data_IF_488868268019
#
_entry.id   IF_488868268019
#
_cell.length_a   1.000
_cell.length_b   1.000
_cell.length_c   1.000
_cell.angle_alpha   90.00
_cell.angle_beta   90.00
_cell.angle_gamma   90.00
#
_symmetry.space_group_name_H-M   'P 1'
#
loop_
_entity.id
_entity.type
_entity.pdbx_description
1 polymer ?
#
# COMPACT_ATOMS: atom_id res chain seq x y z
N UNK A 1 -14.26 -1.61 15.11
CA UNK A 1 -14.35 -2.48 13.65
C UNK A 1 -14.68 -1.27 12.80
N UNK A 2 -15.57 -1.30 12.40
CA UNK A 2 -16.06 -0.21 10.83
C UNK A 2 -15.51 0.87 11.47
N UNK A 3 -15.74 1.73 12.77
CA UNK A 3 -14.64 3.41 12.41
C UNK A 3 -13.44 3.01 12.05
N UNK A 4 -12.19 2.23 12.38
CA UNK A 4 -10.86 2.14 12.63
C UNK A 4 -11.45 1.49 10.70
N UNK A 5 -11.77 0.62 10.10
CA UNK A 5 -12.22 0.78 8.51
C UNK A 5 -12.10 1.53 7.76
N UNK A 6 -13.73 2.49 7.89
CA UNK A 6 -13.69 3.74 7.11
C UNK A 6 -12.39 4.81 7.68
N UNK A 7 -11.68 5.12 8.44
CA UNK A 7 -10.63 5.41 8.43
C UNK A 7 -9.48 5.44 7.68
N UNK A 8 -9.31 4.01 7.73
CA UNK A 8 -8.25 3.42 6.82
C UNK A 8 -8.29 3.71 5.99
N UNK A 9 -9.48 3.53 4.84
CA UNK A 9 -10.32 3.35 3.95
C UNK A 9 -9.93 4.83 2.98
N UNK A 10 -10.54 5.56 3.99
CA UNK A 10 -10.89 6.81 3.30
C UNK A 10 -9.40 8.23 3.27
N UNK A 11 -8.68 7.49 4.15
CA UNK A 11 -7.22 8.04 4.59
C UNK A 11 -6.28 6.98 3.44
N UNK A 12 -6.68 6.00 2.76
CA UNK A 12 -5.75 5.55 1.74
C UNK A 12 -6.32 6.14 0.38
N UNK A 13 -7.99 6.12 0.25
CA UNK A 13 -8.49 7.43 -0.92
C UNK A 13 -7.24 8.05 -1.19
N UNK A 14 -7.19 9.65 -0.31
CA UNK A 14 -6.49 10.71 -0.20
C UNK A 14 -4.89 10.51 -0.31
N UNK A 15 -4.18 9.12 0.08
CA UNK A 15 -2.69 8.90 0.18
C UNK A 15 -2.65 8.60 -1.81
N UNK A 16 -3.38 7.93 -2.32
CA UNK A 16 -3.31 7.43 -3.57
C UNK A 16 -3.85 8.49 -4.50
N UNK A 17 -4.13 9.63 -3.80
CA UNK A 17 -5.19 10.67 -4.76
C UNK A 17 -3.90 11.49 -6.42
N UNK A 18 -2.88 11.27 -5.75
CA UNK A 18 -2.06 11.61 -6.39
C UNK A 18 -1.90 11.05 -8.27
N UNK A 19 -1.95 9.75 -8.13
CA UNK A 19 -2.07 8.87 -8.92
C UNK A 19 -3.26 8.71 -10.18
N UNK A 20 -4.56 8.45 -9.57
CA UNK A 20 -5.61 9.10 -10.76
C UNK A 20 -5.26 10.45 -11.02
N UNK A 21 -4.90 11.36 -10.58
CA UNK A 21 -4.82 12.73 -11.07
C UNK A 21 -3.27 13.00 -11.58
N UNK A 22 -2.25 12.33 -11.90
CA UNK A 22 -1.13 12.64 -12.58
C UNK A 22 -1.08 13.26 -13.97
N UNK A 23 -2.56 12.17 -14.77
CA UNK A 23 -2.23 13.08 -16.04
C UNK A 23 -2.34 14.45 -16.02
N UNK A 24 -3.88 14.81 -15.76
CA UNK A 24 -4.44 16.38 -15.58
C UNK A 24 -3.34 16.83 -14.93
N UNK A 25 -2.43 16.42 -13.98
CA UNK A 25 -1.55 17.53 -13.10
C UNK A 25 -0.50 18.07 -13.77
N UNK A 26 0.34 16.98 -14.81
CA UNK A 26 1.63 16.84 -15.46
C UNK A 26 0.83 17.84 -16.94
N UNK A 27 -0.26 17.20 -17.42
CA UNK A 27 -0.86 18.62 -18.90
C UNK A 27 -0.67 19.78 -17.99
N UNK A 28 -1.41 20.49 -16.51
CA UNK A 28 -0.89 21.82 -16.56
C UNK A 28 -0.50 22.49 -16.30
N UNK A 29 1.25 21.39 -15.56
CA UNK A 29 2.44 22.15 -15.40
C UNK A 29 3.61 21.20 -15.73
N UNK A 30 3.11 21.05 -17.08
CA UNK A 30 3.94 21.07 -18.08
C UNK A 30 4.92 19.85 -17.44
N UNK A 31 4.86 18.42 -16.76
CA UNK A 31 5.55 17.64 -16.20
C UNK A 31 6.08 16.59 -16.97
N UNK A 32 7.58 16.25 -17.38
CA UNK A 32 7.76 14.97 -17.81
C UNK A 32 7.51 13.73 -17.50
N UNK A 33 7.74 12.47 -17.77
CA UNK A 33 7.31 11.52 -17.16
C UNK A 33 8.10 10.94 -16.20
N UNK A 34 9.45 11.26 -15.66
CA UNK A 34 10.04 11.49 -14.40
C UNK A 34 9.29 12.16 -13.75
N UNK A 35 9.06 13.29 -13.53
CA UNK A 35 8.64 13.93 -12.48
C UNK A 35 7.05 13.58 -12.04
N UNK A 36 6.24 13.23 -13.32
CA UNK A 36 5.11 12.88 -12.90
C UNK A 36 5.62 11.18 -12.26
N UNK A 37 6.44 10.27 -12.56
CA UNK A 37 6.37 9.06 -11.76
C UNK A 37 6.98 9.43 -10.12
N UNK A 38 7.52 10.84 -10.11
CA UNK A 38 8.28 11.47 -8.65
C UNK A 38 7.17 11.31 -7.85
N UNK A 39 5.96 12.30 -8.60
CA UNK A 39 5.27 12.91 -8.06
C UNK A 39 3.85 11.91 -7.21
N UNK A 40 3.80 10.67 -7.85
CA UNK A 40 3.26 9.69 -7.08
C UNK A 40 4.04 8.98 -6.50
N UNK A 41 5.33 8.38 -6.70
CA UNK A 41 5.65 7.64 -5.87
C UNK A 41 6.02 8.74 -4.13
N UNK A 42 6.61 9.53 -4.18
CA UNK A 42 6.47 10.24 -2.99
C UNK A 42 5.65 10.27 -1.88
N UNK A 43 4.31 10.32 -1.97
CA UNK A 43 3.31 9.76 -1.02
C UNK A 43 3.65 8.72 -0.57
N UNK A 44 3.97 7.62 -1.32
CA UNK A 44 4.38 6.44 -0.97
C UNK A 44 5.50 6.00 -0.40
N UNK A 45 6.49 6.54 -0.47
CA UNK A 45 7.49 6.71 0.49
C UNK A 45 7.24 7.54 1.75
N UNK A 46 7.26 8.63 2.10
CA UNK A 46 6.77 9.13 2.76
C UNK A 46 5.78 9.02 4.04
N UNK A 47 4.54 8.26 3.42
CA UNK A 47 4.01 7.16 3.98
C UNK A 47 4.25 5.86 4.79
N UNK A 48 5.66 5.10 3.31
CA UNK A 48 6.21 4.39 4.69
C UNK A 48 7.04 4.60 5.52
N UNK A 49 7.90 5.83 5.41
CA UNK A 49 8.65 6.30 6.66
C UNK A 49 7.73 6.39 7.78
N UNK A 50 6.32 7.44 7.73
CA UNK A 50 6.01 8.19 8.50
C UNK A 50 4.93 7.23 9.39
N UNK A 51 4.76 5.77 8.80
CA UNK A 51 4.07 5.05 9.48
C UNK A 51 4.71 4.54 11.33
N UNK A 52 6.12 4.77 10.83
CA UNK A 52 7.14 3.89 11.98
C UNK A 52 6.78 5.37 12.97
N UNK A 53 6.53 6.76 12.99
CA UNK A 53 6.43 7.52 13.53
C UNK A 53 4.72 7.89 14.05
N UNK A 54 4.22 7.57 13.18
CA UNK A 54 2.20 7.56 13.59
C UNK A 54 2.25 6.22 14.68
N UNK A 55 3.11 5.15 14.22
CA UNK A 55 2.49 4.21 15.31
C UNK A 55 3.15 4.12 16.65
N UNK A 56 4.40 4.95 16.42
CA UNK A 56 5.03 5.35 18.24
C UNK A 56 4.27 6.25 18.78
N UNK A 57 3.95 7.27 18.00
CA UNK A 57 2.69 8.09 18.52
C UNK A 57 1.66 7.77 19.05
N UNK A 58 0.98 6.67 18.20
CA UNK A 58 -0.61 5.83 18.29
C UNK A 58 -0.25 5.10 19.95
N UNK A 59 1.19 4.89 20.32
CA UNK A 59 1.68 3.78 21.58
C UNK A 59 1.86 5.28 22.55
N UNK A 60 2.11 6.23 22.43
CA UNK A 60 2.41 6.93 23.55
C UNK A 60 1.17 7.58 24.15
N UNK A 61 0.19 8.73 23.10
CA UNK A 61 -0.84 9.26 23.24
C UNK A 61 -2.07 8.52 23.17
N UNK A 62 -2.29 7.52 22.49
CA UNK A 62 -3.75 6.34 22.16
C UNK A 62 -3.49 6.59 20.80
N UNK A 63 -3.93 5.21 20.14
CA UNK A 63 -4.65 5.50 18.73
C UNK A 63 -5.46 5.78 18.16
N UNK A 64 -6.59 6.15 19.61
CA UNK A 64 -7.21 7.23 18.38
C UNK A 64 -7.20 8.88 18.71
N UNK A 65 -6.46 9.41 19.46
CA UNK A 65 -5.78 11.05 19.22
C UNK A 65 -4.97 11.21 18.18
N UNK A 66 -3.94 9.34 18.21
CA UNK A 66 -2.51 10.30 16.70
C UNK A 66 -4.09 10.06 15.75
N UNK A 67 -4.71 9.47 15.18
CA UNK A 67 -5.81 8.83 14.20
C UNK A 67 -6.22 10.26 13.90
N UNK A 68 -6.29 11.27 14.92
CA UNK A 68 -7.43 12.26 14.47
C UNK A 68 -6.51 13.52 14.46
N UNK A 69 -5.07 13.91 15.33
CA UNK A 69 -4.29 14.62 14.46
C UNK A 69 -3.42 13.99 13.15
N UNK A 70 -3.08 12.88 12.95
CA UNK A 70 -2.92 12.75 11.42
C UNK A 70 -4.00 12.78 10.68
N UNK A 71 -5.78 13.08 10.67
CA UNK A 71 -6.51 13.20 9.65
C UNK A 71 -6.46 14.36 9.23
N UNK A 72 -6.37 15.23 10.86
CA UNK A 72 -6.82 17.00 11.02
C UNK A 72 -5.57 17.49 9.75
N UNK A 73 -4.52 16.88 9.72
CA UNK A 73 -3.08 17.43 8.98
C UNK A 73 -3.23 16.93 7.71
N UNK A 74 -3.79 16.10 7.22
CA UNK A 74 -4.20 15.43 5.96
C UNK A 74 -5.27 16.28 5.56
N UNK A 75 -6.71 16.79 6.35
CA UNK A 75 -7.42 17.52 5.72
C UNK A 75 -6.87 19.02 5.49
N UNK A 76 -6.20 19.58 6.87
CA UNK A 76 -5.39 20.75 6.50
C UNK A 76 -4.62 21.31 5.07
N UNK A 77 -3.79 20.29 4.75
CA UNK A 77 -3.06 19.86 3.56
C UNK A 77 -3.80 20.19 2.42
N UNK A 78 -4.62 19.42 2.38
CA UNK A 78 -5.38 19.17 1.18
C UNK A 78 -6.57 20.42 1.28
N UNK A 79 -6.59 20.84 2.11
CA UNK A 79 -7.39 22.62 2.26
C UNK A 79 -6.61 23.30 1.56
N UNK A 80 -5.62 23.16 2.18
CA UNK A 80 -4.17 24.21 2.26
C UNK A 80 -3.75 24.07 0.43
N UNK A 81 -3.85 22.70 -0.37
CA UNK A 81 -3.53 23.01 -1.31
C UNK A 81 -4.78 23.28 -2.19
N UNK A 82 -6.07 23.03 -2.13
CA UNK A 82 -6.95 23.96 -2.66
C UNK A 82 -6.95 24.88 -2.42
N UNK A 83 -6.72 25.79 -1.28
CA UNK A 83 -7.50 27.24 -1.59
C UNK A 83 -6.12 28.57 -2.08
N UNK A 84 -4.68 27.59 -1.99
CA UNK A 84 -3.62 28.39 -2.27
C UNK A 84 -3.03 27.49 -3.95
N UNK A 85 -3.53 26.83 -4.58
CA UNK A 85 -3.33 26.20 -5.56
C UNK A 85 -2.46 25.26 -5.50
N UNK A 86 -1.91 24.47 -6.86
CA UNK A 86 -1.16 23.70 -7.01
C UNK A 86 -0.31 24.15 -8.29
N UNK A 87 0.43 24.36 -8.57
CA UNK A 87 1.39 25.52 -9.28
C UNK A 87 2.90 25.06 -9.61
N UNK A 88 3.42 24.07 -8.77
CA UNK A 88 4.62 23.74 -9.38
C UNK A 88 4.80 22.45 -8.68
N UNK A 89 5.74 21.97 -9.08
CA UNK A 89 6.31 20.46 -9.25
C UNK A 89 6.87 20.58 -7.56
N UNK A 90 7.10 21.61 -7.08
CA UNK A 90 7.63 20.86 -5.45
C UNK A 90 6.90 21.70 -4.90
N UNK A 91 5.34 22.49 -5.05
CA UNK A 91 4.36 22.51 -4.45
C UNK A 91 3.33 20.78 -4.61
N UNK A 92 3.67 20.48 -5.39
CA UNK A 92 3.17 18.98 -5.54
C UNK A 92 4.26 17.88 -4.60
N UNK A 93 5.21 17.83 -4.79
CA UNK A 93 5.92 17.11 -3.85
C UNK A 93 5.60 17.19 -2.42
N UNK A 94 5.64 18.56 -2.13
CA UNK A 94 4.99 19.43 -0.33
C UNK A 94 4.02 18.23 -0.02
N UNK A 95 2.88 18.41 -0.96
CA UNK A 95 1.46 17.53 -0.99
C UNK A 95 1.98 16.57 -0.96
N UNK A 96 2.51 15.95 -1.85
CA UNK A 96 2.54 14.42 -1.47
C UNK A 96 3.62 14.12 -0.41
N UNK A 97 4.11 14.75 0.14
CA UNK A 97 5.23 14.65 1.75
C UNK A 97 3.81 14.78 3.15
N UNK A 98 3.07 15.48 2.92
CA UNK A 98 1.72 15.45 3.50
C UNK A 98 0.78 14.81 3.31
N UNK A 99 0.57 14.03 2.40
CA UNK A 99 -0.26 13.26 2.28
C UNK A 99 0.09 11.84 2.37
N UNK A 100 1.12 11.58 2.85
CA UNK A 100 2.27 10.25 3.31
C UNK A 100 1.48 10.47 4.81
N UNK A 101 1.23 11.47 5.42
CA UNK A 101 0.53 10.99 7.08
C UNK A 101 -0.99 9.97 6.37
N UNK A 102 -1.37 10.56 5.68
CA UNK A 102 -2.26 9.34 5.67
C UNK A 102 -2.47 7.97 5.19
N UNK A 103 -1.20 8.06 4.37
CA UNK A 103 -0.58 6.14 4.24
C UNK A 103 -0.28 5.61 5.36
N UNK A 104 0.03 6.96 6.32
CA UNK A 104 0.65 5.92 7.73
C UNK A 104 -0.98 5.61 8.72
N UNK A 105 -1.78 5.97 8.33
CA UNK A 105 -2.92 5.52 9.06
C UNK A 105 -3.28 4.02 9.26
N UNK A 106 -2.21 3.33 8.88
CA UNK A 106 -2.45 1.50 8.76
C UNK A 106 -1.93 1.43 10.74
N UNK A 107 -0.81 2.40 10.68
CA UNK A 107 -0.13 1.93 12.28
C UNK A 107 -1.25 2.46 12.93
N UNK A 108 -2.11 3.21 12.82
CA UNK A 108 -3.53 3.52 13.95
C UNK A 108 -4.48 2.52 13.60
N UNK A 109 -5.14 2.28 12.44
CA UNK A 109 -6.67 1.45 12.26
C UNK A 109 -6.40 0.29 12.75
N UNK A 110 -5.04 -0.40 12.38
CA UNK A 110 -4.80 -1.90 12.66
C UNK A 110 -5.03 -2.37 13.89
N UNK A 111 -4.41 -1.19 14.87
CA UNK A 111 -3.92 -1.79 16.58
C UNK A 111 -5.12 -1.27 16.96
N UNK A 112 -5.87 -0.30 17.12
CA UNK A 112 -7.63 0.30 16.92
C UNK A 112 -8.02 -1.19 16.73
N UNK A 113 -8.00 -1.64 15.86
CA UNK A 113 -9.15 -2.64 15.80
C UNK A 113 -9.16 -4.08 16.17
N UNK A 114 -7.48 -4.73 16.03
CA UNK A 114 -7.41 -5.59 16.58
C UNK A 114 -7.46 -6.54 17.72
N UNK A 115 -7.23 -4.82 18.92
CA UNK A 115 -6.87 -4.89 20.22
C UNK A 115 -8.13 -5.35 20.86
N UNK A 116 -9.37 -5.18 20.24
CA UNK A 116 -10.55 -5.64 20.97
C UNK A 116 -10.68 -7.14 20.86
N UNK A 117 -10.18 -7.69 20.22
CA UNK A 117 -10.49 -9.23 19.56
C UNK A 117 -9.28 -10.05 21.10
N UNK A 118 -9.61 -11.41 20.93
CA UNK A 118 -8.72 -12.37 21.70
C UNK A 118 -7.65 -12.90 20.40
N UNK A 119 -6.56 -13.15 20.92
CA UNK A 119 -5.33 -13.40 20.58
C UNK A 119 -5.51 -14.15 18.44
N UNK A 120 -7.08 -14.99 19.05
CA UNK A 120 -7.39 -16.08 17.77
C UNK A 120 -7.75 -15.60 16.59
N UNK A 121 -8.63 -14.06 17.11
CA UNK A 121 -9.07 -13.61 16.34
C UNK A 121 -8.41 -12.46 15.79
N UNK A 122 -7.19 -11.88 15.93
CA UNK A 122 -6.68 -10.47 16.04
C UNK A 122 -6.21 -10.72 14.44
N UNK A 123 -5.75 -12.03 13.55
CA UNK A 123 -5.13 -11.82 12.71
C UNK A 123 -6.94 -11.68 11.60
N UNK A 124 -8.09 -11.80 11.79
CA UNK A 124 -9.13 -11.73 10.80
C UNK A 124 -9.41 -10.36 10.99
N UNK A 125 -9.66 -9.74 12.52
CA UNK A 125 -10.01 -8.38 12.83
C UNK A 125 -8.78 -7.57 11.76
N UNK A 126 -7.66 -8.08 11.88
CA UNK A 126 -6.39 -7.17 11.20
C UNK A 126 -6.66 -7.39 9.65
N UNK A 127 -7.22 -8.45 9.44
CA UNK A 127 -7.55 -9.01 7.63
C UNK A 127 -8.68 -8.08 7.13
N UNK A 128 -9.60 -7.48 8.31
CA UNK A 128 -10.94 -6.97 7.77
C UNK A 128 -10.37 -5.56 8.11
N UNK A 129 -9.75 -5.15 8.88
CA UNK A 129 -9.34 -3.53 8.87
C UNK A 129 -8.38 -3.19 7.71
N UNK A 130 -7.98 -4.08 7.52
CA UNK A 130 -6.52 -3.81 6.24
C UNK A 130 -7.01 -4.01 4.82
N UNK A 131 -8.70 -4.54 4.38
CA UNK A 131 -9.41 -4.61 3.35
C UNK A 131 -9.75 -2.86 3.25
N UNK A 132 -9.47 -1.89 4.04
CA UNK A 132 -9.66 -0.66 3.96
C UNK A 132 -8.42 0.27 3.01
N UNK A 133 -7.57 -0.99 2.08
CA UNK A 133 -6.91 -0.73 0.88
C UNK A 133 -7.51 -0.26 -0.09
N UNK A 134 -9.02 -0.84 -0.09
CA UNK A 134 -10.00 -0.73 -1.33
C UNK A 134 -10.09 1.00 -1.92
N UNK A 135 -10.37 2.06 -0.14
CA UNK A 135 -9.72 3.57 -0.86
C UNK A 135 -8.83 3.91 -1.97
N UNK A 136 -8.33 3.01 -1.89
CA UNK A 136 -7.46 3.66 -3.37
C UNK A 136 -8.41 3.49 -4.75
N UNK A 137 -9.73 2.39 -4.93
CA UNK A 137 -10.60 2.23 -5.77
C UNK A 137 -11.19 3.35 -5.72
N UNK A 138 -11.73 4.00 -4.92
CA UNK A 138 -12.23 5.43 -4.81
C UNK A 138 -11.69 6.40 -5.65
N UNK A 139 -10.47 6.56 -5.20
CA UNK A 139 -9.34 7.79 -5.69
C UNK A 139 -9.15 7.24 -7.34
N UNK A 140 -9.03 5.84 -7.88
CA UNK A 140 -8.86 5.99 -9.25
C UNK A 140 -10.24 6.11 -9.72
N UNK A 141 -11.47 5.77 -9.12
CA UNK A 141 -12.74 5.58 -10.04
C UNK A 141 -12.88 7.22 -10.17
N UNK A 142 -13.65 8.12 -8.87
CA UNK A 142 -13.57 9.33 -8.52
C UNK A 142 -13.00 10.52 -8.72
N UNK A 143 -11.43 10.31 -8.87
CA UNK A 143 -10.84 11.78 -8.78
C UNK A 143 -10.87 12.26 -10.71
N UNK A 144 -10.40 11.31 -11.36
CA UNK A 144 -10.62 11.57 -12.59
C UNK A 144 -11.79 12.17 -13.33
N UNK A 145 -12.59 11.39 -12.89
CA UNK A 145 -14.44 12.41 -13.05
C UNK A 145 -14.15 13.51 -12.23
N UNK A 146 -14.09 13.37 -11.31
CA UNK A 146 -14.24 14.73 -10.60
C UNK A 146 -12.94 16.32 -11.24
N UNK A 147 -11.70 15.21 -11.74
CA UNK A 147 -10.98 16.32 -12.44
C UNK A 147 -11.35 17.04 -13.31
N UNK A 148 -12.31 15.96 -14.44
CA UNK A 148 -12.94 16.44 -15.66
C UNK A 148 -13.64 17.67 -15.58
N UNK A 149 -14.62 17.50 -14.19
CA UNK A 149 -16.38 18.34 -14.13
C UNK A 149 -15.69 19.56 -13.85
N UNK A 150 -14.52 19.61 -12.65
CA UNK A 150 -14.47 20.52 -11.55
C UNK A 150 -12.79 21.36 -11.68
N UNK A 151 -11.86 20.48 -12.19
CA UNK A 151 -10.57 20.78 -12.67
C UNK A 151 -9.95 19.90 -11.49
N UNK A 152 -8.85 19.72 -11.72
CA UNK A 152 -7.82 19.07 -10.72
C UNK A 152 -7.74 19.73 -9.15
N UNK A 153 -7.99 20.75 -9.00
CA UNK A 153 -6.93 21.75 -7.66
C UNK A 153 -8.67 21.47 -6.66
N UNK A 154 -9.69 21.47 -7.52
CA UNK A 154 -11.12 21.12 -6.88
C UNK A 154 -11.49 20.07 -6.27
N UNK A 155 -10.70 19.04 -6.68
CA UNK A 155 -10.63 17.90 -6.47
C UNK A 155 -9.96 17.79 -5.15
N UNK A 156 -9.01 18.37 -4.44
CA UNK A 156 -8.56 18.29 -3.02
C UNK A 156 -9.05 18.87 -2.20
N UNK A 157 -10.31 20.17 -2.66
CA UNK A 157 -10.99 20.18 -1.47
C UNK A 157 -12.41 19.53 -1.59
N UNK A 158 -13.22 18.80 -2.41
CA UNK A 158 -13.59 17.71 -2.01
C UNK A 158 -13.28 16.50 -1.49
N UNK A 159 -12.22 16.13 -1.99
CA UNK A 159 -11.51 14.69 -1.22
C UNK A 159 -11.52 15.45 0.60
N UNK A 160 -11.66 16.68 1.30
CA UNK A 160 -12.03 17.42 2.28
C UNK A 160 -13.12 16.50 2.71
N UNK A 161 -14.28 16.63 2.24
CA UNK A 161 -15.56 16.23 2.54
C UNK A 161 -15.66 15.17 3.57
N UNK A 162 -14.97 13.96 2.49
CA UNK A 162 -15.56 12.47 3.29
C UNK A 162 -14.18 12.51 4.76
N UNK A 163 -13.64 12.81 4.16
CA UNK A 163 -12.34 12.86 5.27
C UNK A 163 -12.86 13.17 6.62
N UNK A 164 -13.73 14.72 6.33
CA UNK A 164 -13.96 15.09 7.23
C UNK A 164 -15.52 14.52 8.06
N UNK A 165 -16.28 13.77 7.69
CA UNK A 165 -17.20 12.99 7.90
C UNK A 165 -16.55 11.40 8.26
N UNK A 166 -15.55 10.86 7.63
CA UNK A 166 -15.17 10.10 8.58
C UNK A 166 -14.32 10.68 9.67
N UNK A 167 -13.57 11.71 9.75
CA UNK A 167 -13.29 12.18 11.04
C UNK A 167 -14.11 11.76 12.28
N UNK A 168 -15.58 12.60 12.23
CA UNK A 168 -16.37 13.09 12.76
C UNK A 168 -17.10 11.64 13.54
N UNK A 169 -17.49 10.73 12.35
CA UNK A 169 -17.30 8.90 12.80
C UNK A 169 -16.28 8.43 13.59
N UNK A 170 -15.53 8.66 13.74
CA UNK A 170 -14.41 8.26 13.93
C UNK A 170 -13.79 8.58 15.44
N UNK A 171 -14.08 10.21 15.59
CA UNK A 171 -13.87 10.81 17.20
C UNK A 171 -15.27 10.11 17.64
N UNK A 172 -16.38 9.76 17.24
CA UNK A 172 -17.76 9.53 17.94
C UNK A 172 -17.76 8.03 18.38
N UNK A 173 -17.66 7.27 17.19
CA UNK A 173 -17.50 5.53 17.20
C UNK A 173 -15.96 4.88 18.06
N UNK A 174 -15.20 5.31 17.47
CA UNK A 174 -13.87 4.76 18.02
C UNK A 174 -13.44 4.96 19.20
N UNK A 175 -13.30 3.95 19.84
CA UNK A 175 -12.93 3.78 21.32
C UNK A 175 -11.60 2.89 21.30
N UNK A 176 -10.84 3.49 22.11
CA UNK A 176 -9.57 2.52 22.79
C UNK A 176 -9.84 1.04 23.49
N UNK A 177 -9.42 0.38 23.43
CA UNK A 177 -9.30 -0.89 24.01
C UNK A 177 -8.87 -0.87 25.45
N UNK A 178 -9.21 -1.17 26.54
CA UNK A 178 -8.65 -1.04 27.89
C UNK A 178 -7.55 -1.88 28.18
N UNK A 179 -6.72 -2.23 27.04
CA UNK A 179 -5.20 -3.04 27.23
C UNK A 179 -4.14 -2.34 27.26
N UNK A 180 -3.63 -1.89 28.30
CA UNK A 180 -2.30 -0.98 28.30
C UNK A 180 -1.10 -1.51 27.12
N UNK A 181 -0.66 -0.69 26.91
CA UNK A 181 0.16 -0.90 25.38
C UNK A 181 1.92 -0.40 25.72
N UNK A 182 2.41 -1.62 25.56
CA UNK A 182 3.92 -1.66 25.20
C UNK A 182 4.15 -0.03 24.68
N UNK A 183 4.98 0.50 25.06
CA UNK A 183 5.72 1.93 24.61
C UNK A 183 6.50 1.29 23.85
N UNK A 184 6.82 1.15 22.40
CA UNK A 184 7.90 0.55 21.56
C UNK A 184 8.97 1.70 21.45
N UNK A 185 10.08 1.59 21.42
CA UNK A 185 11.25 2.66 20.81
C UNK A 185 12.06 2.56 19.85
N UNK A 186 12.82 3.28 19.29
CA UNK A 186 14.12 3.20 18.33
C UNK A 186 14.54 2.00 18.18
N UNK A 187 15.21 1.45 19.56
CA UNK A 187 15.55 0.74 20.22
C UNK A 187 15.21 -0.49 19.75
N UNK A 188 13.76 -0.47 20.00
CA UNK A 188 12.99 -2.12 20.02
C UNK A 188 13.18 -2.49 18.10
N UNK A 189 13.69 -1.99 17.21
CA UNK A 189 13.19 -1.43 15.88
C UNK A 189 14.75 -1.93 15.43
N UNK A 190 15.78 -1.24 15.86
CA UNK A 190 16.95 -1.80 15.49
C UNK A 190 17.39 -3.04 16.25
N UNK A 191 16.83 -3.01 17.28
CA UNK A 191 17.27 -4.92 18.43
C UNK A 191 16.48 -5.76 17.11
N UNK A 192 15.43 -6.00 16.85
CA UNK A 192 14.54 -6.77 15.63
C UNK A 192 15.32 -6.80 14.45
N UNK A 193 15.85 -5.68 13.75
CA UNK A 193 16.68 -5.77 12.64
C UNK A 193 18.23 -6.35 12.95
N UNK A 194 18.95 -6.05 13.86
CA UNK A 194 20.13 -6.71 13.86
C UNK A 194 19.83 -7.95 14.20
N UNK A 195 18.97 -8.33 15.43
CA UNK A 195 18.91 -9.49 16.09
C UNK A 195 18.36 -10.47 15.53
N UNK A 196 17.82 -10.44 14.37
CA UNK A 196 16.69 -11.29 13.35
C UNK A 196 17.14 -11.34 11.86
N UNK A 197 17.54 -11.99 11.44
CA UNK A 197 17.33 -12.18 10.08
C UNK A 197 16.31 -12.93 8.97
N UNK A 198 15.19 -13.02 9.93
CA UNK A 198 13.75 -13.46 9.77
C UNK A 198 13.06 -12.13 9.10
N UNK A 199 13.22 -10.78 10.01
CA UNK A 199 13.09 -9.69 9.86
C UNK A 199 13.36 -8.81 8.38
N UNK A 200 14.59 -9.39 7.78
CA UNK A 200 14.59 -9.00 6.27
C UNK A 200 14.13 -9.76 5.22
N UNK A 201 13.86 -10.73 5.13
CA UNK A 201 13.49 -11.93 4.61
C UNK A 201 11.62 -11.43 4.50
N UNK A 202 10.94 -11.12 5.53
CA UNK A 202 9.93 -10.58 5.55
C UNK A 202 9.68 -8.95 5.12
N UNK A 203 10.38 -8.39 5.15
CA UNK A 203 10.64 -6.96 4.69
C UNK A 203 10.95 -7.18 3.31
N UNK A 204 11.69 -8.11 2.79
CA UNK A 204 11.99 -8.52 1.36
C UNK A 204 10.48 -8.77 0.84
N UNK A 205 10.09 -9.98 1.64
CA UNK A 205 8.67 -10.50 1.09
C UNK A 205 7.44 -9.34 0.61
N UNK A 206 7.24 -8.50 2.02
CA UNK A 206 6.55 -7.81 1.46
C UNK A 206 6.35 -6.14 0.74
N UNK A 207 7.79 -5.97 0.46
CA UNK A 207 8.20 -5.22 -0.84
C UNK A 207 8.02 -5.72 -1.63
N UNK A 208 8.31 -7.10 -2.39
CA UNK A 208 7.27 -8.02 -3.13
C UNK A 208 5.93 -7.33 -3.70
N UNK A 209 5.15 -7.95 -2.49
CA UNK A 209 3.81 -8.10 -2.62
C UNK A 209 2.86 -6.68 -2.61
N UNK A 210 3.17 -5.90 -1.29
CA UNK A 210 2.46 -4.65 -0.95
C UNK A 210 3.51 -3.67 -1.93
N UNK A 211 4.70 -3.49 -1.63
CA UNK A 211 5.42 -2.86 -2.79
C UNK A 211 5.04 -3.11 -4.54
N UNK A 212 4.66 -4.35 -5.08
CA UNK A 212 4.54 -4.20 -6.51
C UNK A 212 2.86 -3.47 -6.18
N UNK A 213 1.85 -4.20 -5.60
CA UNK A 213 0.19 -3.68 -5.70
C UNK A 213 0.44 -1.87 -5.12
N UNK A 214 1.37 -1.70 -4.29
CA UNK A 214 1.29 -0.10 -4.29
C UNK A 214 1.91 0.62 -5.28
N UNK A 215 2.76 0.32 -5.60
CA UNK A 215 3.71 0.89 -7.08
C UNK A 215 2.64 0.96 -8.26
N UNK A 216 2.13 -0.53 -8.33
CA UNK A 216 1.29 -0.51 -9.68
C UNK A 216 0.43 0.54 -9.57
N UNK A 217 -0.46 0.33 -8.27
CA UNK A 217 -1.91 1.32 -7.85
C UNK A 217 -1.63 2.21 -8.47
N UNK A 218 -0.21 3.49 -8.31
CA UNK A 218 0.10 4.46 -8.72
C UNK A 218 0.48 4.85 -10.10
N UNK A 219 1.20 3.65 -10.70
CA UNK A 219 1.85 3.74 -11.92
C UNK A 219 0.44 3.50 -12.94
N UNK A 220 -0.01 2.78 -12.83
CA UNK A 220 -0.74 1.98 -13.96
C UNK A 220 -1.88 3.58 -14.45
N UNK A 221 -2.26 4.73 -14.03
CA UNK A 221 -3.21 5.66 -14.50
C UNK A 221 -2.24 5.82 -15.64
N UNK A 222 -1.26 6.32 -15.46
CA UNK A 222 0.25 7.00 -16.55
C UNK A 222 0.15 5.68 -17.33
N UNK A 223 0.66 4.68 -17.26
CA UNK A 223 1.21 3.35 -17.62
C UNK A 223 0.12 3.37 -18.87
N UNK A 224 -1.39 3.34 -18.68
CA UNK A 224 -2.57 3.12 -19.32
C UNK A 224 -2.90 4.49 -20.68
N UNK A 225 -2.22 5.76 -19.89
CA UNK A 225 -2.21 6.77 -20.56
C UNK A 225 -1.47 6.77 -21.77
N UNK A 226 0.19 6.63 -21.11
CA UNK A 226 0.89 6.71 -22.53
C UNK A 226 1.37 5.54 -23.48
N UNK A 227 0.62 4.54 -22.93
CA UNK A 227 1.06 2.73 -23.49
C UNK A 227 -0.25 2.93 -24.80
N UNK A 228 -1.46 3.25 -24.15
CA UNK A 228 -2.65 2.99 -24.98
C UNK A 228 -3.57 3.96 -25.40
N UNK A 229 -3.15 5.10 -24.96
CA UNK A 229 -3.98 6.11 -25.04
C UNK A 229 -4.78 6.82 -24.38
N UNK A 230 -5.39 5.93 -22.69
CA UNK A 230 -6.58 6.46 -22.77
C UNK A 230 -6.92 7.67 -21.85
N UNK A 231 -7.90 7.84 -21.81
CA UNK A 231 -8.21 9.51 -21.47
C UNK A 231 -8.37 8.73 -19.61
N UNK A 232 -7.31 10.15 -18.85
CA UNK A 232 -8.07 10.02 -17.57
C UNK A 232 -8.66 9.32 -16.47
N UNK A 233 -10.22 9.35 -17.08
CA UNK A 233 -11.13 8.29 -16.75
C UNK A 233 -11.02 6.80 -17.54
N UNK A 234 -11.05 6.67 -18.52
CA UNK A 234 -10.44 5.22 -18.97
C UNK A 234 -9.35 4.87 -18.27
N UNK A 235 -8.70 4.98 -18.38
CA UNK A 235 -7.02 4.62 -17.55
C UNK A 235 -7.75 4.51 -15.98
N UNK A 236 -8.27 5.47 -14.97
CA UNK A 236 -8.87 5.42 -13.84
C UNK A 236 -9.74 4.13 -13.69
N UNK A 237 -10.70 3.93 -14.49
CA UNK A 237 -11.52 2.48 -14.65
C UNK A 237 -10.42 1.53 -14.98
N UNK A 238 -9.67 1.20 -15.90
CA UNK A 238 -8.83 0.09 -15.93
C UNK A 238 -8.03 0.07 -14.46
N UNK A 239 -7.35 1.34 -13.92
CA UNK A 239 -6.42 1.12 -12.43
C UNK A 239 -7.38 0.70 -11.44
N UNK A 240 -8.39 1.31 -11.24
CA UNK A 240 -9.68 0.50 -10.69
C UNK A 240 -10.00 -0.90 -10.15
N UNK A 241 -10.31 -1.05 -11.67
CA UNK A 241 -10.36 -2.35 -11.60
C UNK A 241 -9.31 -3.75 -11.22
N UNK A 242 -7.87 -3.12 -11.05
CA UNK A 242 -6.69 -3.82 -11.24
C UNK A 242 -6.56 -4.01 -9.32
N UNK A 243 -7.27 -2.72 -9.01
CA UNK A 243 -6.71 -2.13 -7.62
C UNK A 243 -7.79 -2.73 -7.22
N UNK A 244 -9.43 -2.66 -7.51
CA UNK A 244 -10.10 -3.61 -6.81
C UNK A 244 -10.17 -5.08 -6.49
N UNK A 245 -9.23 -5.86 -7.57
CA UNK A 245 -8.80 -7.30 -7.48
C UNK A 245 -8.19 -7.58 -6.60
N UNK A 246 -6.96 -6.64 -6.36
CA UNK A 246 -5.86 -7.36 -5.74
C UNK A 246 -6.64 -6.91 -3.76
N UNK A 247 -7.31 -5.82 -3.81
CA UNK A 247 -8.09 -5.34 -2.30
C UNK A 247 -9.16 -6.65 -1.88
N UNK A 248 -9.84 -6.82 -2.61
CA UNK A 248 -10.74 -8.22 -2.23
C UNK A 248 -9.69 -9.31 -2.14
N UNK A 249 -8.72 -9.47 -2.79
CA UNK A 249 -7.75 -10.98 -2.77
C UNK A 249 -7.52 -10.79 -1.79
N UNK A 250 -6.67 -9.80 -0.60
CA UNK A 250 -6.06 -9.57 0.26
C UNK A 250 -6.46 -10.51 1.52
N UNK A 251 -7.84 -10.15 2.16
CA UNK A 251 -8.42 -11.26 3.17
C UNK A 251 -8.21 -12.65 2.74
N UNK A 252 -9.16 -12.73 1.28
CA UNK A 252 -9.44 -14.23 1.05
C UNK A 252 -7.68 -14.93 0.80
N UNK A 253 -6.62 -14.13 0.74
CA UNK A 253 -5.38 -14.60 0.61
C UNK A 253 -4.67 -15.08 1.57
N UNK A 254 -4.99 -14.72 3.00
CA UNK A 254 -4.98 -14.94 4.19
C UNK A 254 -5.58 -16.44 4.88
N UNK A 255 -6.67 -16.81 4.54
CA UNK A 255 -7.94 -17.76 4.65
C UNK A 255 -7.49 -18.35 3.59
N UNK A 256 -6.57 -18.75 2.33
CA UNK A 256 -5.80 -19.56 1.43
C UNK A 256 -4.78 -19.49 2.25
N UNK A 257 -4.02 -18.87 2.55
CA UNK A 257 -2.57 -19.04 3.57
C UNK A 257 -2.66 -19.89 4.83
N UNK A 258 -4.35 -19.61 5.52
CA UNK A 258 -4.26 -20.39 6.10
C UNK A 258 -4.56 -22.28 6.25
N UNK A 259 -5.12 -22.13 5.13
CA UNK A 259 -5.25 -23.71 4.70
C UNK A 259 -4.40 -24.39 3.96
N UNK A 260 -3.34 -23.78 3.25
CA UNK A 260 -2.10 -24.74 2.32
C UNK A 260 -1.21 -24.18 2.59
N UNK A 261 -0.79 -23.44 3.95
CA UNK A 261 0.55 -22.99 4.13
C UNK A 261 0.91 -21.79 3.97
N UNK A 262 1.70 -20.85 4.09
CA UNK A 262 1.78 -19.56 4.02
C UNK A 262 2.96 -19.22 3.04
N UNK A 263 3.83 -20.09 3.19
CA UNK A 263 5.21 -20.46 2.25
C UNK A 263 4.35 -20.60 1.40
N UNK A 264 4.04 -21.84 1.08
CA UNK A 264 3.38 -22.21 -0.21
C UNK A 264 2.46 -21.03 -1.30
N UNK A 265 1.27 -20.46 -0.41
CA UNK A 265 0.96 -19.88 -0.88
C UNK A 265 1.83 -18.83 -1.50
N UNK A 266 2.75 -17.95 -0.75
CA UNK A 266 3.70 -16.93 -1.31
C UNK A 266 4.46 -17.50 -2.57
N UNK A 267 5.46 -18.82 -2.50
CA UNK A 267 5.58 -19.08 -3.48
C UNK A 267 5.39 -19.16 -4.92
N UNK A 268 3.91 -19.15 -5.16
CA UNK A 268 2.43 -19.69 -6.01
C UNK A 268 2.52 -18.21 -6.36
N UNK A 269 2.17 -17.15 -5.37
CA UNK A 269 2.21 -15.76 -5.92
C UNK A 269 3.40 -15.01 -6.57
N UNK A 270 4.52 -15.44 -6.17
CA UNK A 270 5.49 -15.03 -6.49
C UNK A 270 5.99 -15.42 -7.61
N UNK A 271 5.57 -16.52 -8.50
CA UNK A 271 6.06 -17.21 -9.51
C UNK A 271 4.91 -16.44 -10.61
N UNK A 272 3.92 -16.65 -10.04
CA UNK A 272 2.72 -15.98 -10.97
C UNK A 272 2.67 -14.36 -11.07
N UNK A 273 3.32 -13.86 -10.21
CA UNK A 273 3.64 -12.57 -10.41
C UNK A 273 4.64 -11.76 -11.67
N UNK A 274 5.36 -12.95 -11.49
CA UNK A 274 6.66 -12.97 -12.23
C UNK A 274 6.33 -12.72 -13.47
N UNK A 275 5.83 -14.12 -14.10
CA UNK A 275 5.16 -14.61 -14.98
C UNK A 275 4.19 -13.74 -15.56
N UNK A 276 3.42 -12.83 -15.00
CA UNK A 276 2.48 -12.11 -15.57
C UNK A 276 3.09 -10.30 -16.00
N UNK A 277 3.43 -10.41 -14.73
CA UNK A 277 4.38 -8.81 -15.09
C UNK A 277 5.40 -8.75 -16.30
N UNK A 278 6.33 -10.12 -16.36
CA UNK A 278 7.20 -10.17 -17.62
C UNK A 278 6.33 -10.42 -18.52
N UNK A 279 5.37 -10.96 -19.01
CA UNK A 279 4.52 -11.10 -20.49
C UNK A 279 4.00 -9.31 -20.44
N UNK A 280 3.69 -8.88 -19.28
CA UNK A 280 3.41 -7.51 -19.43
C UNK A 280 4.60 -6.34 -20.19
N UNK A 281 5.85 -6.75 -19.77
CA UNK A 281 6.87 -6.45 -20.13
C UNK A 281 6.94 -6.56 -21.19
N UNK A 282 6.43 -7.68 -21.87
CA UNK A 282 7.05 -7.81 -24.20
C UNK A 282 5.81 -6.77 -25.12
N UNK A 283 4.78 -5.95 -24.01
CA UNK A 283 3.65 -5.26 -24.66
C UNK A 283 3.13 -5.46 -25.90
N UNK A 284 2.92 -7.11 -26.00
CA UNK A 284 1.98 -8.05 -26.51
C UNK A 284 0.57 -8.56 -26.13
N UNK A 285 -0.47 -7.97 -26.89
CA UNK A 285 -1.81 -8.10 -27.21
C UNK A 285 -2.66 -7.01 -26.74
N UNK A 286 -2.27 -5.64 -27.08
CA UNK A 286 -3.40 -4.62 -26.61
C UNK A 286 -3.40 -4.25 -25.22
N UNK A 287 -4.68 -3.07 -25.32
CA UNK A 287 -5.19 -2.38 -23.87
C UNK A 287 -5.63 -3.95 -23.35
N UNK A 288 -6.59 -4.49 -24.10
CA UNK A 288 -7.81 -5.71 -23.25
C UNK A 288 -6.54 -6.74 -21.99
N UNK A 289 -5.75 -7.27 -22.97
CA UNK A 289 -4.75 -8.25 -22.55
C UNK A 289 -4.08 -7.72 -21.43
N UNK A 290 -3.26 -6.68 -21.89
CA UNK A 290 -2.56 -6.11 -20.52
C UNK A 290 -3.48 -5.92 -19.32
N UNK A 291 -4.43 -4.70 -19.13
CA UNK A 291 -5.58 -4.95 -18.42
C UNK A 291 -5.83 -6.18 -17.76
N UNK A 292 -5.91 -7.27 -18.48
CA UNK A 292 -6.04 -8.78 -17.79
C UNK A 292 -5.29 -9.08 -17.09
N UNK A 293 -3.83 -9.13 -17.31
CA UNK A 293 -2.78 -9.39 -16.98
C UNK A 293 -2.18 -8.60 -15.32
N UNK A 294 -2.36 -6.96 -15.73
CA UNK A 294 -2.65 -6.28 -14.61
C UNK A 294 -3.46 -6.76 -13.44
N UNK A 295 -4.92 -6.88 -14.18
CA UNK A 295 -5.93 -7.56 -12.97
C UNK A 295 -5.10 -8.92 -11.63
N UNK A 296 -4.59 -9.78 -12.98
CA UNK A 296 -4.41 -10.93 -12.78
C UNK A 296 -2.90 -10.91 -11.31
N UNK A 297 -2.68 -9.78 -12.04
CA UNK A 297 -0.76 -9.11 -11.04
C UNK A 297 -1.66 -8.93 -9.74
N UNK A 298 -1.98 -7.55 -9.77
CA UNK A 298 -2.84 -7.21 -8.71
C UNK A 298 -3.69 -7.98 -7.49
N UNK A 299 -4.23 -9.29 -8.22
CA UNK A 299 -4.72 -9.81 -7.20
C UNK A 299 -4.14 -10.89 -6.81
N UNK A 300 -3.02 -11.23 -7.82
CA UNK A 300 -1.51 -12.27 -6.65
C UNK A 300 -1.48 -11.47 -5.67
N UNK A 301 -0.88 -10.16 -5.71
CA UNK A 301 -0.07 -9.31 -5.44
C UNK A 301 -0.87 -8.78 -4.28
N UNK A 302 -2.30 -8.45 -4.13
CA UNK A 302 -3.29 -8.29 -2.73
C UNK A 302 -3.41 -10.06 -2.17
N UNK A 303 -3.19 -11.18 -2.48
CA UNK A 303 -3.45 -12.24 -1.78
C UNK A 303 -1.99 -13.07 -0.80
N UNK A 304 -1.06 -12.09 -2.29
CA UNK A 304 0.32 -12.20 -1.07
C UNK A 304 0.66 -11.52 0.10
N UNK A 305 -0.45 -10.28 0.03
CA UNK A 305 -0.35 -9.24 1.21
C UNK A 305 -0.73 -10.05 2.42
N UNK A 306 -1.82 -10.61 1.80
CA UNK A 306 -2.45 -11.90 3.27
C UNK A 306 -1.82 -12.64 3.83
N UNK A 307 -1.03 -13.57 2.59
CA UNK A 307 -0.33 -14.56 3.23
C UNK A 307 1.06 -14.69 4.15
N UNK A 308 1.53 -13.15 3.52
CA UNK A 308 2.93 -12.60 4.35
C UNK A 308 2.30 -12.22 6.27
N UNK A 309 0.99 -11.48 6.00
CA UNK A 309 0.75 -11.36 6.80
C UNK A 309 -0.17 -12.69 8.15
N UNK A 310 -0.33 -13.92 7.74
CA UNK A 310 -0.76 -14.79 8.05
C UNK A 310 0.97 -15.38 8.71
N UNK A 311 2.15 -15.26 8.02
CA UNK A 311 3.21 -15.91 8.87
C UNK A 311 3.85 -15.27 9.75
N UNK A 312 3.58 -13.38 9.83
CA UNK A 312 4.44 -12.87 10.85
C UNK A 312 4.29 -12.81 12.20
N UNK A 313 3.04 -13.15 12.51
CA UNK A 313 2.33 -13.97 14.32
C UNK A 313 2.80 -15.25 14.34
N UNK A 314 3.37 -16.24 13.38
CA UNK A 314 3.80 -17.19 14.08
C UNK A 314 5.44 -16.98 13.84
N UNK A 315 6.02 -16.31 12.95
CA UNK A 315 7.25 -16.31 13.66
C UNK A 315 7.76 -14.94 14.66
N UNK A 316 6.67 -13.97 14.91
CA UNK A 316 7.39 -12.78 16.02
C UNK A 316 6.24 -12.21 16.65
N UNK A 317 5.88 -13.36 17.22
CA UNK A 317 4.30 -13.52 18.02
C UNK A 317 4.56 -12.01 19.29
N UNK A 318 6.23 -11.97 20.08
CA UNK A 318 6.42 -11.01 20.59
C UNK A 318 6.64 -9.88 20.26
N UNK A 319 6.79 -9.79 19.31
CA UNK A 319 7.54 -8.08 18.18
C UNK A 319 6.48 -8.20 17.42
N UNK A 320 5.42 -8.56 17.08
CA UNK A 320 4.47 -8.32 16.35
C UNK A 320 4.06 -6.93 15.77
N UNK A 321 4.14 -5.94 16.44
CA UNK A 321 3.79 -4.80 16.39
C UNK A 321 5.03 -3.54 15.37
N UNK A 322 6.40 -4.37 16.04
CA UNK A 322 7.83 -3.70 15.64
C UNK A 322 7.65 -4.09 14.33
N UNK A 323 7.05 -5.92 13.78
CA UNK A 323 7.54 -6.35 12.44
C UNK A 323 6.36 -5.91 11.71
N UNK A 324 5.07 -5.77 12.06
CA UNK A 324 4.35 -4.72 11.35
C UNK A 324 4.37 -3.03 10.66
N UNK A 325 5.38 -2.77 11.76
CA UNK A 325 5.59 -1.26 11.22
C UNK A 325 6.53 -1.32 10.05
N UNK A 326 7.60 -2.43 10.52
CA UNK A 326 9.20 -2.35 9.81
C UNK A 326 8.53 -2.97 8.42
N UNK A 327 7.85 -4.04 8.40
CA UNK A 327 7.36 -4.78 6.95
C UNK A 327 6.61 -3.83 6.38
N UNK A 328 5.58 -2.89 6.79
CA UNK A 328 4.94 -2.26 6.42
C UNK A 328 5.71 -0.72 5.42
N UNK A 329 6.74 -0.32 6.57
CA UNK A 329 7.72 0.58 5.56
C UNK A 329 8.81 -0.08 4.63
N UNK A 330 9.18 -1.53 4.88
CA UNK A 330 9.73 -1.86 3.58
C UNK A 330 8.64 -2.01 2.40
N UNK A 331 7.31 -2.30 2.29
CA UNK A 331 6.57 -2.43 1.39
C UNK A 331 6.32 -1.21 0.74
N UNK A 332 6.21 -0.02 1.43
CA UNK A 332 6.40 1.07 0.91
C UNK A 332 7.49 1.84 0.04
N UNK A 333 8.50 1.28 0.60
CA UNK A 333 9.99 1.84 0.29
C UNK A 333 10.05 0.74 -1.10
N UNK A 334 9.71 -0.57 -1.52
CA UNK A 334 9.12 -1.35 -2.34
C UNK A 334 8.13 -0.38 -3.52
N UNK A 335 7.21 0.13 -2.89
CA UNK A 335 6.16 0.61 -3.87
C UNK A 335 6.58 2.18 -4.44
N UNK A 336 7.56 2.34 -3.70
CA UNK A 336 8.42 3.98 -4.47
C UNK A 336 8.80 3.65 -5.49
N UNK A 337 10.11 2.15 -5.06
CA UNK A 337 10.85 1.90 -5.78
C UNK A 337 10.38 1.76 -7.21
N UNK A 338 9.24 1.14 -7.38
CA UNK A 338 8.45 0.36 -8.59
C UNK A 338 7.98 1.76 -9.39
N UNK A 339 7.38 2.16 -8.28
CA UNK A 339 6.58 3.39 -9.49
C UNK A 339 7.85 4.54 -10.04
N UNK A 340 8.66 5.04 -8.92
CA UNK A 340 9.41 6.03 -9.61
C UNK A 340 10.14 5.52 -10.82
N UNK A 341 10.63 4.33 -10.07
CA UNK A 341 11.70 3.56 -11.20
C UNK A 341 10.72 3.10 -13.27
N UNK A 342 9.78 2.66 -12.54
CA UNK A 342 8.84 2.84 -14.44
C UNK A 342 9.03 3.43 -15.13
N UNK A 343 8.47 4.77 -13.87
CA UNK A 343 8.60 6.50 -14.70
C UNK A 343 10.67 7.01 -15.18
N UNK A 344 11.12 6.59 -14.55
CA UNK A 344 12.62 6.82 -14.84
C UNK A 344 13.21 6.06 -15.93
N UNK A 345 13.00 4.72 -15.93
CA UNK A 345 13.28 4.04 -17.47
C UNK A 345 12.41 4.23 -18.32
N UNK A 346 11.55 4.83 -17.68
CA UNK A 346 10.31 5.07 -19.62
C UNK A 346 10.72 6.33 -20.01
N UNK A 347 11.30 7.31 -19.42
CA UNK A 347 11.97 8.57 -19.47
C UNK A 347 14.00 8.45 -20.95
N UNK A 348 14.22 7.62 -20.30
CA UNK A 348 15.36 7.18 -20.84
C UNK A 348 15.43 6.18 -21.56
N UNK A 349 14.39 5.05 -21.55
CA UNK A 349 14.47 3.80 -22.78
C UNK A 349 13.43 4.36 -23.28
N UNK A 350 12.58 5.17 -23.55
CA UNK A 350 11.64 4.68 -24.33
C UNK A 350 9.98 3.79 -24.03
N UNK A 351 10.86 2.79 -22.90
CA UNK A 351 9.94 1.77 -22.74
C UNK A 351 9.69 1.71 -21.28
N UNK A 352 7.91 1.04 -20.56
CA UNK A 352 8.50 0.36 -19.47
C UNK A 352 8.46 -0.80 -19.43
N UNK A 353 8.87 -1.73 -20.48
CA UNK A 353 9.51 -3.09 -20.82
C UNK A 353 10.40 -3.20 -19.75
N UNK A 354 11.24 -2.88 -19.38
CA UNK A 354 13.16 -2.75 -18.49
C UNK A 354 12.70 -2.54 -17.20
N UNK A 355 11.43 -2.05 -16.97
CA UNK A 355 10.85 -1.71 -15.44
C UNK A 355 9.97 -3.09 -14.78
N UNK A 356 9.24 -3.26 -15.80
CA UNK A 356 8.33 -4.85 -15.54
C UNK A 356 9.00 -6.04 -15.14
N UNK A 357 10.32 -5.68 -16.36
CA UNK A 357 11.08 -7.01 -16.02
C UNK A 357 11.62 -7.48 -15.31
N UNK A 358 12.24 -5.83 -14.64
CA UNK A 358 13.32 -5.87 -13.30
C UNK A 358 12.29 -6.30 -11.59
N UNK A 359 10.94 -5.76 -11.99
CA UNK A 359 9.99 -6.39 -11.07
C UNK A 359 9.57 -7.87 -11.01
N UNK A 360 9.87 -8.59 -12.00
CA UNK A 360 9.94 -9.81 -12.57
C UNK A 360 10.62 -10.20 -11.55
N UNK A 361 11.75 -9.91 -11.99
CA UNK A 361 13.05 -10.57 -11.71
C UNK A 361 13.09 -10.32 -10.23
N UNK A 362 12.93 -9.05 -9.46
CA UNK A 362 12.56 -9.15 -7.86
C UNK A 362 11.92 -9.82 -7.11
N UNK A 363 10.39 -10.52 -8.42
CA UNK A 363 9.62 -11.20 -7.61
C UNK A 363 10.01 -12.99 -7.73
N UNK A 364 10.92 -13.23 -8.83
CA UNK A 364 11.87 -14.55 -8.58
C UNK A 364 12.60 -14.42 -7.67
N UNK A 365 13.79 -13.05 -7.13
CA UNK A 365 14.36 -13.40 -5.91
C UNK A 365 13.41 -13.50 -4.89
N UNK A 366 12.52 -12.68 -4.19
CA UNK A 366 11.65 -13.45 -3.92
C UNK A 366 11.10 -14.57 -3.53
N UNK A 367 10.86 -14.81 -4.50
CA UNK A 367 10.72 -16.65 -5.06
C UNK A 367 11.72 -17.74 -4.71
N UNK A 368 12.79 -17.35 -4.98
CA UNK A 368 14.19 -18.11 -4.75
C UNK A 368 14.80 -18.17 -3.51
N UNK A 369 14.55 -16.95 -2.48
CA UNK A 369 14.63 -16.52 -1.16
C UNK A 369 13.85 -17.50 -0.22
N UNK A 370 12.38 -17.38 -0.41
CA UNK A 370 11.73 -18.14 0.19
C UNK A 370 11.80 -19.67 -0.07
N UNK A 371 12.05 -20.07 -1.48
CA UNK A 371 12.47 -21.48 -1.73
C UNK A 371 13.68 -22.08 -1.05
N UNK A 372 14.54 -21.29 -0.86
CA UNK A 372 15.73 -21.64 -0.25
C UNK A 372 15.75 -21.47 1.76
N UNK A 373 14.93 -20.65 2.23
CA UNK A 373 14.16 -21.11 3.89
C UNK A 373 13.25 -21.95 4.19
N UNK A 374 12.48 -22.16 3.18
CA UNK A 374 11.27 -22.77 3.63
C UNK A 374 11.43 -24.50 4.55
N UNK A 375 12.54 -25.01 4.55
CA UNK A 375 12.56 -25.72 4.76
C UNK A 375 12.93 -26.03 6.08
N UNK A 376 14.46 -25.17 6.23
CA UNK A 376 14.58 -24.59 7.57
C UNK A 376 13.50 -23.72 8.98
N UNK A 377 12.42 -23.05 8.17
CA UNK A 377 11.15 -22.79 8.86
C UNK A 377 10.15 -23.93 9.23
N UNK A 378 10.01 -24.82 8.45
CA UNK A 378 9.06 -25.90 8.62
C UNK A 378 10.07 -26.57 9.86
N UNK A 379 10.60 -27.10 10.13
CA UNK A 379 11.44 -27.64 11.39
C UNK A 379 11.41 -26.26 11.79
N UNK A 380 12.20 -25.92 12.40
CA UNK A 380 12.22 -24.80 13.58
C UNK A 380 11.03 -24.29 13.92
N UNK A 381 9.56 -23.93 13.16
CA UNK A 381 8.42 -23.95 13.58
C UNK A 381 7.36 -24.85 13.97
N UNK A 382 7.71 -25.39 13.47
CA UNK A 382 6.68 -27.32 13.77
C UNK A 382 7.11 -27.40 15.52
N UNK A 383 8.53 -27.24 15.68
CA UNK A 383 8.89 -27.29 17.31
C UNK A 383 8.07 -26.67 18.36
N UNK A 384 7.86 -25.33 17.40
CA UNK A 384 6.90 -24.60 18.46
C UNK A 384 5.41 -24.54 18.24
N UNK A 385 4.48 -25.77 17.80
CA UNK A 385 3.21 -25.76 18.03
C UNK A 385 2.94 -24.72 16.71
N UNK A 386 3.44 -24.25 16.07
CA UNK A 386 2.62 -23.39 14.80
C UNK A 386 2.48 -23.87 13.58
N UNK A 387 1.19 -24.20 13.66
CA UNK A 387 -0.01 -25.18 12.79
C UNK A 387 0.52 -24.45 11.05
N UNK A 388 1.25 -24.96 10.17
CA UNK A 388 0.98 -24.83 8.37
C UNK A 388 1.67 -23.68 8.04
N UNK A 389 3.13 -23.80 8.22
CA UNK A 389 4.21 -22.84 7.71
C UNK A 389 4.02 -22.99 6.18
#
# INVERSE_FOLDING_TARGET
>A
MFASFLYFDLSFMVWYLLGPLQVPIAQALGLDTQQRALMVAVPILCGAVLRLVLGMLADRIGAKRAGVVAQLAVIASLFGAWQLGVHSMGQVLLLGVLLGIAGASFAVALPLASRWYPPEHQGTAMGIAGAGNSGTVLAALFAPMLALAFGYQNVFGLACIPLVLTLLVFVLIAREAPIPVARKRWADYGRVLVGNRDAWRFMFFYSVTFGGFSGFASALPGYFHDQFGFDARTAGWATAACVLAGSVMRPLGGVIADRVGGTRALLAVYLLVATLVGIAGFGAGGATITLGLFVLTLLCLGGGNGAVFQLVPQRFGQDIGVMTGLIGMAGGIGGFALAAGLGVLKQHTGSYAIGMWLFAAFALGGWALLAGVKTQWRSEWSTAGAARV
#
